data_IF_115993903993
#
_entry.id   IF_115993903993
#
_cell.length_a   1.000
_cell.length_b   1.000
_cell.length_c   1.000
_cell.angle_alpha   90.00
_cell.angle_beta   90.00
_cell.angle_gamma   90.00
#
_symmetry.space_group_name_H-M   'P 1'
#
loop_
_entity.id
_entity.type
_entity.pdbx_description
1 polymer ?
#
# COMPACT_ATOMS: atom_id res chain seq x y z
N UNK A 1 5.79 -21.23 -73.40
CA UNK A 1 5.07 -21.26 -72.07
C UNK A 1 5.71 -20.64 -70.92
N UNK A 2 7.13 -20.74 -70.44
CA UNK A 2 7.58 -19.85 -69.68
C UNK A 2 7.10 -18.39 -69.34
N UNK A 3 6.68 -17.73 -70.42
CA UNK A 3 5.58 -16.26 -70.24
C UNK A 3 4.47 -16.60 -69.67
N UNK A 4 4.07 -17.08 -69.83
CA UNK A 4 2.28 -17.40 -69.42
C UNK A 4 2.19 -17.54 -67.91
N UNK A 5 3.47 -18.42 -67.34
CA UNK A 5 3.05 -18.77 -65.95
C UNK A 5 3.65 -17.76 -65.08
N UNK A 6 4.57 -16.55 -65.48
CA UNK A 6 4.35 -15.59 -64.67
C UNK A 6 3.55 -14.31 -64.89
N UNK A 7 2.79 -14.34 -65.62
CA UNK A 7 1.32 -13.57 -66.19
C UNK A 7 0.26 -14.30 -64.85
N UNK A 8 0.28 -15.71 -65.02
CA UNK A 8 -0.86 -16.10 -64.03
C UNK A 8 -0.50 -16.33 -62.61
N UNK A 9 0.85 -15.92 -62.14
CA UNK A 9 1.23 -16.04 -60.78
C UNK A 9 0.59 -14.43 -60.50
N UNK A 10 1.14 -12.79 -61.43
CA UNK A 10 1.27 -11.95 -60.98
C UNK A 10 -0.63 -11.92 -61.17
N UNK A 11 -1.59 -12.25 -61.89
CA UNK A 11 -2.83 -12.02 -62.14
C UNK A 11 -3.50 -12.84 -60.38
N UNK A 12 -3.23 -14.24 -60.10
CA UNK A 12 -3.64 -14.66 -59.01
C UNK A 12 -2.90 -13.65 -57.52
N UNK A 13 -2.16 -13.21 -57.69
CA UNK A 13 -1.47 -12.37 -56.53
C UNK A 13 -2.29 -11.17 -56.23
N UNK A 14 -2.46 -10.45 -57.37
CA UNK A 14 -3.37 -9.83 -57.72
C UNK A 14 -5.11 -9.42 -57.11
N UNK A 15 -5.50 -10.65 -58.18
CA UNK A 15 -7.17 -11.05 -57.47
C UNK A 15 -6.97 -11.24 -56.01
N UNK A 16 -6.27 -12.11 -55.52
CA UNK A 16 -6.33 -12.29 -53.73
C UNK A 16 -6.25 -10.93 -52.97
N UNK A 17 -5.28 -10.07 -53.61
CA UNK A 17 -5.90 -8.78 -53.07
C UNK A 17 -7.11 -7.74 -53.00
N UNK A 18 -7.63 -8.34 -53.96
CA UNK A 18 -8.81 -7.33 -54.31
C UNK A 18 -10.02 -8.37 -53.53
N UNK A 19 -9.64 -9.67 -53.72
CA UNK A 19 -10.96 -10.61 -52.49
C UNK A 19 -10.61 -9.84 -51.19
N UNK A 20 -9.52 -10.14 -50.56
CA UNK A 20 -9.61 -9.46 -49.09
C UNK A 20 -9.69 -8.37 -48.80
N UNK A 21 -9.73 -6.96 -49.91
CA UNK A 21 -10.03 -6.01 -49.25
C UNK A 21 -11.82 -5.92 -49.62
N UNK A 22 -12.14 -6.91 -50.40
CA UNK A 22 -13.38 -6.92 -51.10
C UNK A 22 -14.64 -7.64 -49.52
N UNK A 23 -14.20 -8.12 -48.35
CA UNK A 23 -14.60 -8.52 -46.86
C UNK A 23 -15.63 -7.78 -46.41
N UNK A 24 -15.42 -6.40 -46.66
CA UNK A 24 -15.73 -5.25 -45.60
C UNK A 24 -17.14 -5.18 -46.60
N UNK A 25 -17.36 -5.28 -48.05
CA UNK A 25 -18.64 -5.25 -48.64
C UNK A 25 -19.73 -6.44 -48.57
N UNK A 26 -18.84 -7.47 -47.86
CA UNK A 26 -19.78 -8.89 -47.45
C UNK A 26 -20.24 -8.99 -46.28
N UNK A 27 -19.28 -8.39 -45.36
CA UNK A 27 -19.34 -8.09 -44.33
C UNK A 27 -20.74 -7.07 -43.82
N UNK A 28 -20.81 -6.18 -44.71
CA UNK A 28 -21.96 -5.30 -44.94
C UNK A 28 -23.32 -5.97 -45.41
N UNK A 29 -23.64 -6.82 -45.81
CA UNK A 29 -24.41 -7.79 -46.78
C UNK A 29 -24.93 -8.42 -45.73
N UNK A 30 -23.95 -8.61 -44.43
CA UNK A 30 -23.97 -9.79 -43.51
C UNK A 30 -24.70 -8.95 -42.34
N UNK A 31 -24.29 -8.16 -41.91
CA UNK A 31 -24.73 -6.29 -40.84
C UNK A 31 -26.11 -6.08 -41.14
N UNK A 32 -26.15 -5.86 -42.80
CA UNK A 32 -27.99 -5.65 -42.67
C UNK A 32 -28.82 -6.88 -42.71
N UNK A 33 -28.89 -8.07 -42.78
CA UNK A 33 -29.14 -9.25 -42.74
C UNK A 33 -29.27 -9.52 -40.77
N UNK A 34 -28.29 -8.81 -39.84
CA UNK A 34 -28.52 -8.74 -38.72
C UNK A 34 -27.40 -9.76 -38.03
N UNK A 35 -26.17 -10.61 -39.32
CA UNK A 35 -25.81 -11.29 -38.61
C UNK A 35 -24.25 -10.77 -38.51
N UNK A 36 -24.11 -10.35 -37.58
CA UNK A 36 -22.84 -9.53 -36.87
C UNK A 36 -21.58 -10.19 -36.35
N UNK A 37 -22.29 -11.62 -35.86
CA UNK A 37 -21.28 -12.92 -35.79
C UNK A 37 -20.48 -13.36 -36.97
N UNK A 38 -21.06 -13.52 -38.01
CA UNK A 38 -20.64 -13.75 -39.06
C UNK A 38 -19.77 -13.04 -39.71
N UNK A 39 -20.15 -11.42 -39.64
CA UNK A 39 -19.60 -10.47 -40.31
C UNK A 39 -18.16 -10.34 -39.69
N UNK A 40 -18.25 -10.53 -38.59
CA UNK A 40 -16.83 -10.41 -37.16
C UNK A 40 -15.91 -11.38 -37.97
N UNK A 41 -16.51 -12.82 -37.89
CA UNK A 41 -15.65 -13.28 -38.30
C UNK A 41 -15.36 -13.57 -39.71
N UNK A 42 -16.16 -13.30 -40.64
CA UNK A 42 -15.47 -12.81 -42.40
C UNK A 42 -14.24 -11.98 -41.66
N UNK A 43 -14.19 -10.71 -41.36
CA UNK A 43 -13.82 -9.82 -41.38
C UNK A 43 -12.37 -10.09 -40.47
N UNK A 44 -12.14 -11.40 -39.63
CA UNK A 44 -11.18 -11.46 -39.25
C UNK A 44 -10.31 -12.47 -40.13
N UNK A 45 -10.64 -12.99 -41.08
CA UNK A 45 -9.95 -14.07 -42.03
C UNK A 45 -8.91 -12.49 -42.91
N UNK A 46 -9.15 -11.57 -42.47
CA UNK A 46 -8.02 -10.20 -43.43
C UNK A 46 -7.03 -9.90 -42.21
N UNK A 47 -6.72 -10.35 -41.11
CA UNK A 47 -6.48 -9.43 -39.92
C UNK A 47 -4.52 -9.89 -40.23
N UNK A 48 -4.70 -11.12 -40.69
CA UNK A 48 -2.97 -11.84 -40.68
C UNK A 48 -2.69 -11.89 -42.20
N UNK A 49 -3.83 -10.72 -43.29
CA UNK A 49 -2.91 -11.49 -44.18
C UNK A 49 -2.28 -10.54 -45.22
N UNK A 50 -1.41 -10.87 -45.95
CA UNK A 50 -0.29 -10.10 -46.32
C UNK A 50 -0.79 -9.00 -47.50
N UNK A 51 -1.45 -9.67 -48.07
CA UNK A 51 -2.36 -8.70 -49.33
C UNK A 51 -3.49 -7.98 -49.13
N UNK A 52 -4.34 -7.83 -47.42
CA UNK A 52 -4.84 -6.52 -46.70
C UNK A 52 -4.34 -5.54 -46.83
N UNK A 53 -5.41 -4.63 -47.47
CA UNK A 53 -4.17 -3.06 -47.64
C UNK A 53 -5.61 -2.00 -46.73
N UNK A 54 -7.04 -2.68 -46.50
CA UNK A 54 -7.79 -1.85 -45.73
C UNK A 54 -7.55 -1.81 -44.41
N UNK A 55 -6.89 -2.26 -43.82
CA UNK A 55 -6.85 -2.73 -42.42
C UNK A 55 -7.78 -1.44 -41.28
N UNK A 56 -7.38 -0.22 -41.62
CA UNK A 56 -8.26 0.59 -40.90
C UNK A 56 -9.56 0.58 -41.01
N UNK A 57 -10.72 -0.16 -41.79
CA UNK A 57 -11.57 -0.04 -42.78
C UNK A 57 -12.36 -1.35 -41.90
N UNK A 58 -11.25 -2.57 -42.42
CA UNK A 58 -11.48 -3.75 -41.69
C UNK A 58 -11.76 -3.67 -40.38
N UNK A 59 -10.74 -3.02 -39.35
CA UNK A 59 -10.81 -3.05 -38.20
C UNK A 59 -11.91 -2.63 -37.17
N UNK A 60 -12.50 -0.97 -38.16
CA UNK A 60 -13.50 -0.25 -37.82
C UNK A 60 -14.56 -0.77 -37.94
N UNK A 61 -15.08 -2.06 -38.90
CA UNK A 61 -15.67 -2.60 -39.05
C UNK A 61 -15.98 -3.97 -38.49
N UNK A 62 -14.97 -4.33 -37.66
CA UNK A 62 -15.13 -5.46 -36.51
C UNK A 62 -14.97 -4.78 -35.31
N UNK A 63 -14.73 -3.55 -34.82
CA UNK A 63 -15.01 -3.11 -33.95
C UNK A 63 -16.86 -2.86 -33.88
N UNK A 64 -16.82 -1.98 -35.39
CA UNK A 64 -19.08 -1.92 -35.18
C UNK A 64 -19.63 -3.38 -35.07
N UNK A 65 -19.11 -4.61 -35.40
CA UNK A 65 -19.65 -5.59 -35.23
C UNK A 65 -19.81 -6.30 -33.55
N UNK A 66 -18.56 -6.27 -33.01
CA UNK A 66 -18.61 -6.18 -31.58
C UNK A 66 -19.25 -5.49 -30.63
N UNK A 67 -18.98 -4.30 -30.95
CA UNK A 67 -19.88 -3.43 -30.43
C UNK A 67 -21.66 -3.78 -30.42
N UNK A 68 -22.42 -4.13 -31.51
CA UNK A 68 -23.58 -4.93 -31.55
C UNK A 68 -23.72 -5.92 -30.93
N UNK A 69 -22.91 -7.04 -30.80
CA UNK A 69 -22.71 -8.30 -30.06
C UNK A 69 -22.60 -7.82 -28.32
N UNK A 70 -21.80 -6.96 -28.14
CA UNK A 70 -21.78 -6.65 -27.05
C UNK A 70 -22.82 -5.96 -26.27
N UNK A 71 -23.98 -5.08 -27.02
CA UNK A 71 -25.20 -4.54 -26.72
C UNK A 71 -26.11 -5.34 -25.93
N UNK A 72 -26.56 -6.45 -26.17
CA UNK A 72 -27.63 -7.09 -25.76
C UNK A 72 -27.14 -7.66 -24.08
N UNK A 73 -25.62 -7.79 -24.10
CA UNK A 73 -25.19 -8.21 -22.85
C UNK A 73 -25.29 -7.03 -21.57
N UNK A 74 -25.22 -6.09 -22.42
CA UNK A 74 -25.64 -4.72 -21.45
C UNK A 74 -26.89 -4.76 -21.14
N UNK A 75 -27.40 -5.05 -21.89
CA UNK A 75 -29.21 -4.65 -21.87
C UNK A 75 -29.49 -5.55 -20.83
N UNK A 76 -29.37 -7.10 -21.13
CA UNK A 76 -29.20 -8.21 -20.17
C UNK A 76 -29.22 -7.61 -18.40
N UNK A 77 -27.26 -6.98 -18.39
CA UNK A 77 -27.23 -6.56 -17.08
C UNK A 77 -27.83 -5.48 -16.60
N UNK A 78 -28.66 -4.97 -17.25
CA UNK A 78 -29.16 -3.85 -17.12
C UNK A 78 -30.24 -3.89 -16.43
N UNK A 79 -31.38 -4.99 -16.93
CA UNK A 79 -32.53 -5.72 -16.43
C UNK A 79 -32.19 -6.86 -15.41
N UNK A 80 -31.13 -7.22 -14.71
CA UNK A 80 -30.58 -7.91 -13.79
C UNK A 80 -30.50 -9.20 -14.21
N UNK A 81 -30.37 -9.48 -15.50
CA UNK A 81 -30.84 -10.79 -16.33
C UNK A 81 -29.08 -11.75 -16.00
N UNK A 82 -28.94 -12.86 -16.15
CA UNK A 82 -27.79 -13.53 -16.22
C UNK A 82 -26.89 -13.17 -17.19
N UNK A 83 -25.92 -12.32 -16.82
CA UNK A 83 -24.33 -12.29 -17.96
C UNK A 83 -23.74 -12.89 -18.27
N UNK A 84 -23.57 -13.60 -19.15
CA UNK A 84 -22.08 -14.08 -19.43
C UNK A 84 -21.08 -13.75 -19.20
N UNK A 85 -20.17 -13.79 -18.19
CA UNK A 85 -19.16 -12.93 -18.03
C UNK A 85 -17.79 -12.80 -18.71
N UNK A 86 -17.50 -13.91 -19.71
CA UNK A 86 -16.75 -14.47 -19.93
C UNK A 86 -16.92 -13.82 -21.88
N UNK A 87 -17.96 -14.06 -22.22
CA UNK A 87 -18.38 -13.07 -23.42
C UNK A 87 -18.34 -11.83 -23.36
N UNK A 88 -18.81 -10.82 -22.19
CA UNK A 88 -18.79 -9.61 -21.94
C UNK A 88 -17.76 -9.56 -21.79
N UNK A 89 -16.35 -10.02 -21.25
CA UNK A 89 -14.91 -9.82 -21.23
C UNK A 89 -14.65 -9.74 -23.08
N UNK A 90 -14.38 -11.10 -23.79
CA UNK A 90 -14.15 -10.70 -25.10
C UNK A 90 -14.61 -9.71 -25.77
N UNK A 91 -15.93 -9.56 -25.29
CA UNK A 91 -16.82 -8.47 -26.81
C UNK A 91 -16.28 -7.28 -26.27
N UNK A 92 -16.08 -7.33 -25.39
CA UNK A 92 -15.28 -5.64 -24.44
C UNK A 92 -13.88 -5.36 -25.32
N UNK A 93 -12.63 -6.32 -25.08
CA UNK A 93 -11.61 -6.90 -25.64
C UNK A 93 -12.04 -6.24 -27.12
N UNK A 94 -13.04 -7.56 -27.60
CA UNK A 94 -12.69 -7.52 -29.61
C UNK A 94 -13.08 -5.54 -29.85
N UNK A 95 -13.95 -5.20 -29.05
CA UNK A 95 -14.82 -3.81 -29.55
C UNK A 95 -13.67 -2.81 -29.36
N UNK A 96 -12.98 -2.41 -28.26
CA UNK A 96 -12.35 -1.42 -27.71
C UNK A 96 -10.76 -2.17 -28.91
N UNK A 97 -10.21 -3.10 -28.64
CA UNK A 97 -9.02 -3.43 -29.71
C UNK A 97 -9.09 -2.86 -31.19
N UNK A 98 -10.19 -3.48 -31.39
CA UNK A 98 -10.43 -3.21 -33.11
C UNK A 98 -10.50 -1.89 -33.63
N UNK A 99 -11.60 -1.32 -32.94
CA UNK A 99 -11.67 0.44 -32.87
C UNK A 99 -9.92 1.34 -32.79
N UNK A 100 -9.09 0.77 -31.71
CA UNK A 100 -7.81 1.34 -31.73
C UNK A 100 -6.62 1.00 -32.83
N UNK A 101 -7.06 -0.44 -33.33
CA UNK A 101 -6.22 -0.70 -34.17
C UNK A 101 -6.60 0.28 -35.21
N UNK A 102 -7.61 0.28 -35.61
CA UNK A 102 -8.17 1.22 -37.05
C UNK A 102 -7.93 2.73 -36.40
N UNK A 103 -7.46 2.88 -35.29
CA UNK A 103 -7.28 4.44 -35.21
C UNK A 103 -5.87 4.40 -35.25
N UNK A 104 -5.16 3.59 -34.91
CA UNK A 104 -3.83 3.70 -34.78
C UNK A 104 -3.20 3.29 -36.46
N UNK A 105 -3.71 2.27 -36.97
CA UNK A 105 -3.68 2.50 -38.96
C UNK A 105 -3.38 3.76 -39.48
N UNK A 106 -4.86 4.60 -39.37
CA UNK A 106 -5.22 5.42 -40.09
C UNK A 106 -4.30 6.63 -39.54
N UNK A 107 -3.50 7.04 -38.01
CA UNK A 107 -3.17 7.88 -37.42
C UNK A 107 -1.16 7.86 -37.50
N UNK A 108 -0.90 6.50 -38.31
CA UNK A 108 0.29 6.44 -38.55
C UNK A 108 0.73 6.18 -39.95
N UNK A 109 1.47 7.31 -40.67
CA UNK A 109 2.11 6.93 -42.09
C UNK A 109 2.69 5.74 -41.80
N UNK A 110 2.73 5.54 -43.31
CA UNK A 110 3.37 4.55 -43.95
C UNK A 110 4.80 4.39 -44.55
N UNK A 111 5.28 3.11 -45.06
CA UNK A 111 6.90 3.01 -44.84
C UNK A 111 7.18 4.19 -45.74
N UNK A 112 6.48 5.17 -46.41
CA UNK A 112 6.73 5.94 -47.74
C UNK A 112 6.19 7.55 -46.94
N UNK A 113 6.12 7.38 -45.42
CA UNK A 113 5.35 9.18 -44.84
C UNK A 113 4.20 9.63 -45.13
N UNK A 114 3.48 8.79 -46.57
CA UNK A 114 1.70 8.96 -46.37
C UNK A 114 1.13 8.27 -45.62
N UNK A 115 0.27 9.15 -45.10
CA UNK A 115 -1.22 8.89 -44.32
C UNK A 115 -2.00 8.25 -45.28
N UNK A 116 -2.57 7.05 -44.25
CA UNK A 116 -3.90 6.51 -44.77
C UNK A 116 -5.17 6.62 -45.19
N UNK A 117 -6.03 6.95 -46.05
CA UNK A 117 -7.52 7.26 -45.80
C UNK A 117 -8.15 7.29 -44.63
N UNK A 118 -8.55 8.63 -44.31
CA UNK A 118 -9.27 8.17 -42.69
C UNK A 118 -11.06 7.85 -43.17
N UNK A 119 -10.96 6.82 -42.05
CA UNK A 119 -12.31 6.44 -42.32
C UNK A 119 -12.51 6.55 -40.74
N UNK A 120 -11.49 6.19 -39.70
CA UNK A 120 -11.89 6.42 -38.50
C UNK A 120 -12.55 6.90 -38.10
N UNK A 121 -14.53 7.40 -37.30
CA UNK A 121 -15.06 8.38 -37.06
C UNK A 121 -14.83 8.62 -35.36
N UNK A 122 -15.04 9.87 -34.50
CA UNK A 122 -15.74 10.16 -33.82
C UNK A 122 -16.41 9.79 -32.94
N UNK A 123 -17.44 8.62 -33.53
CA UNK A 123 -18.60 7.87 -32.97
C UNK A 123 -17.58 6.90 -32.17
N UNK A 124 -16.82 6.21 -33.38
CA UNK A 124 -16.02 5.22 -32.44
C UNK A 124 -14.74 5.47 -31.48
N UNK A 125 -14.42 6.60 -31.45
CA UNK A 125 -13.32 7.47 -30.30
C UNK A 125 -14.63 7.29 -28.95
N UNK A 126 -15.57 8.01 -29.36
CA UNK A 126 -16.41 8.02 -28.32
C UNK A 126 -17.24 6.51 -27.56
N UNK A 127 -17.39 5.61 -28.80
CA UNK A 127 -17.68 4.18 -28.05
C UNK A 127 -16.79 3.43 -27.12
N UNK A 128 -15.18 3.78 -27.58
CA UNK A 128 -14.24 3.42 -26.52
C UNK A 128 -14.05 4.24 -25.26
N UNK A 129 -14.30 5.21 -25.18
CA UNK A 129 -14.13 6.80 -23.77
C UNK A 129 -15.81 5.78 -23.28
N UNK A 130 -16.72 5.24 -23.96
CA UNK A 130 -18.15 5.06 -23.13
C UNK A 130 -17.97 3.56 -22.58
N UNK A 131 -16.85 2.58 -23.03
CA UNK A 131 -16.27 1.30 -22.34
C UNK A 131 -15.21 1.75 -21.14
N UNK A 132 -14.78 2.52 -20.54
CA UNK A 132 -13.51 2.63 -19.90
C UNK A 132 -14.14 2.12 -18.41
N UNK A 133 -15.69 2.18 -17.97
CA UNK A 133 -15.77 1.38 -16.56
C UNK A 133 -15.74 -0.01 -16.83
N UNK A 134 -16.29 -0.83 -18.19
CA UNK A 134 -16.37 -2.01 -18.31
C UNK A 134 -15.31 -2.67 -17.88
N UNK A 135 -14.25 -2.29 -17.88
CA UNK A 135 -12.54 -2.70 -17.80
C UNK A 135 -12.63 -3.36 -15.55
N UNK A 136 -12.93 -2.21 -15.19
CA UNK A 136 -13.30 -2.40 -14.17
C UNK A 136 -13.77 -3.07 -13.17
N UNK A 137 -15.28 -3.16 -14.24
CA UNK A 137 -16.01 -4.85 -13.60
C UNK A 137 -15.52 -5.69 -14.16
N UNK A 138 -15.09 -5.57 -15.46
CA UNK A 138 -14.26 -7.41 -16.28
C UNK A 138 -13.18 -7.99 -14.48
N UNK A 139 -12.59 -6.56 -14.14
CA UNK A 139 -11.80 -7.18 -12.94
C UNK A 139 -12.49 -7.46 -11.32
N UNK A 140 -13.67 -7.23 -11.35
CA UNK A 140 -14.77 -7.29 -10.59
C UNK A 140 -15.19 -8.87 -10.58
N UNK A 141 -15.87 -9.18 -11.81
CA UNK A 141 -16.47 -10.47 -12.03
C UNK A 141 -15.13 -11.40 -12.26
N UNK A 142 -13.98 -11.18 -12.73
CA UNK A 142 -13.22 -12.74 -12.47
C UNK A 142 -12.49 -12.58 -11.20
N UNK A 143 -12.45 -11.30 -10.32
CA UNK A 143 -12.24 -11.67 -9.10
C UNK A 143 -13.21 -12.81 -8.17
N UNK A 144 -14.35 -12.56 -8.51
CA UNK A 144 -15.40 -13.34 -7.74
C UNK A 144 -15.81 -14.59 -8.15
N UNK A 145 -15.06 -14.75 -9.37
CA UNK A 145 -15.18 -16.13 -9.84
C UNK A 145 -13.46 -16.81 -9.80
N UNK A 146 -13.05 -16.14 -8.51
CA UNK A 146 -11.55 -16.79 -8.21
C UNK A 146 -10.26 -16.71 -9.05
N UNK A 147 -10.65 -16.13 -10.11
CA UNK A 147 -9.49 -15.57 -11.11
C UNK A 147 -9.18 -14.43 -11.11
N UNK A 148 -8.17 -14.57 -9.90
CA UNK A 148 -7.20 -13.59 -9.36
C UNK A 148 -6.05 -12.89 -10.94
N UNK A 149 -5.40 -13.86 -11.55
CA UNK A 149 -4.27 -13.06 -12.27
C UNK A 149 -5.30 -12.54 -13.42
N UNK A 150 -6.68 -12.63 -13.94
CA UNK A 150 -7.29 -12.29 -14.61
C UNK A 150 -8.09 -11.08 -13.87
N UNK A 151 -8.65 -10.78 -13.10
CA UNK A 151 -8.51 -9.44 -12.01
C UNK A 151 -8.10 -8.54 -12.02
N UNK A 152 -6.12 -9.19 -11.91
CA UNK A 152 -5.32 -8.24 -11.60
C UNK A 152 -5.37 -7.68 -12.87
N UNK A 153 -5.07 -8.10 -14.32
CA UNK A 153 -4.80 -7.81 -15.61
C UNK A 153 -6.06 -6.89 -16.23
N UNK A 154 -7.33 -7.06 -15.59
CA UNK A 154 -8.38 -6.45 -16.41
C UNK A 154 -8.55 -5.05 -15.95
N UNK A 155 -8.37 -4.75 -14.18
CA UNK A 155 -8.21 -3.97 -13.37
C UNK A 155 -6.74 -2.93 -13.99
N UNK A 156 -6.15 -3.30 -14.31
CA UNK A 156 -4.67 -2.96 -14.94
C UNK A 156 -5.26 -2.39 -16.80
N UNK A 157 -5.82 -2.91 -17.17
CA UNK A 157 -6.62 -2.41 -18.46
C UNK A 157 -7.12 -1.17 -18.18
N UNK A 158 -8.08 -0.87 -16.89
CA UNK A 158 -8.63 -0.06 -16.50
C UNK A 158 -8.12 1.08 -16.25
N UNK A 159 -7.08 0.94 -15.28
CA UNK A 159 -5.85 2.33 -14.83
C UNK A 159 -5.14 2.92 -16.22
N UNK A 160 -4.66 1.81 -16.99
CA UNK A 160 -4.07 2.12 -18.06
C UNK A 160 -5.06 2.96 -19.47
N UNK A 161 -6.50 2.87 -19.46
CA UNK A 161 -7.11 3.03 -20.38
C UNK A 161 -6.73 4.64 -20.94
N UNK A 162 -6.76 5.65 -20.04
CA UNK A 162 -6.76 6.56 -20.48
C UNK A 162 -5.15 6.36 -21.37
N UNK A 163 -4.37 6.12 -22.00
CA UNK A 163 -3.38 5.58 -22.43
C UNK A 163 -3.51 5.36 -23.77
N UNK A 164 -5.08 5.03 -24.25
CA UNK A 164 -5.32 4.35 -25.51
C UNK A 164 -4.78 5.30 -26.57
N UNK A 165 -4.16 5.37 -27.73
CA UNK A 165 -4.59 6.54 -28.89
C UNK A 165 -5.39 7.33 -29.30
N UNK A 166 -6.74 6.38 -29.41
CA UNK A 166 -7.84 7.54 -29.55
C UNK A 166 -8.15 8.37 -28.75
N UNK A 167 -7.71 8.23 -27.41
CA UNK A 167 -8.34 8.91 -26.23
C UNK A 167 -7.25 9.97 -25.58
N UNK A 168 -6.24 10.31 -26.60
CA UNK A 168 -5.00 11.00 -26.38
C UNK A 168 -5.82 12.38 -25.86
N UNK A 169 -6.76 12.84 -26.58
CA UNK A 169 -7.61 14.23 -26.32
C UNK A 169 -8.27 14.21 -24.57
N UNK A 170 -8.63 13.26 -24.36
CA UNK A 170 -9.61 13.07 -23.23
C UNK A 170 -8.67 12.40 -22.34
N UNK A 171 -7.65 11.72 -22.43
CA UNK A 171 -6.23 11.58 -21.20
C UNK A 171 -6.73 12.49 -20.19
N UNK A 172 -5.89 13.39 -19.89
CA UNK A 172 -5.90 13.80 -19.11
C UNK A 172 -7.50 14.49 -18.12
N UNK A 173 -8.16 14.85 -18.94
CA UNK A 173 -9.47 14.53 -17.84
C UNK A 173 -10.03 13.55 -17.27
N UNK A 174 -9.65 12.33 -17.75
CA UNK A 174 -10.00 11.11 -17.25
C UNK A 174 -9.15 10.55 -16.06
N UNK A 175 -8.06 11.12 -16.01
CA UNK A 175 -7.16 10.79 -15.23
C UNK A 175 -7.08 11.58 -13.72
N UNK A 176 -8.08 13.06 -14.03
CA UNK A 176 -8.88 14.23 -13.21
C UNK A 176 -9.84 13.28 -12.83
N UNK A 177 -10.88 13.19 -14.04
CA UNK A 177 -12.29 12.83 -13.02
C UNK A 177 -13.07 11.83 -12.63
N UNK A 178 -11.89 10.31 -12.85
CA UNK A 178 -11.90 9.54 -12.19
C UNK A 178 -10.66 8.96 -11.27
N UNK A 179 -10.21 9.84 -11.08
CA UNK A 179 -8.94 9.92 -9.85
C UNK A 179 -9.45 8.63 -8.84
N UNK A 180 -10.68 8.76 -8.16
CA UNK A 180 -11.07 8.11 -7.06
C UNK A 180 -11.21 6.36 -7.36
N UNK A 181 -11.53 6.09 -9.13
CA UNK A 181 -11.87 4.87 -9.74
C UNK A 181 -10.36 4.57 -9.65
N UNK A 182 -9.22 4.87 -10.54
CA UNK A 182 -8.32 4.57 -10.71
C UNK A 182 -7.39 4.35 -9.18
N UNK A 183 -7.47 5.14 -8.01
CA UNK A 183 -7.01 5.18 -6.67
C UNK A 183 -7.47 3.50 -5.90
N UNK A 184 -8.87 3.41 -6.23
CA UNK A 184 -9.68 1.94 -5.81
C UNK A 184 -8.94 0.74 -6.94
N UNK A 185 -8.35 1.02 -7.82
CA UNK A 185 -8.39 0.42 -9.06
C UNK A 185 -6.71 -0.66 -8.59
N UNK A 186 -5.98 0.80 -8.36
CA UNK A 186 -4.63 0.17 -8.06
C UNK A 186 -5.15 -0.64 -6.83
N UNK A 187 -5.13 -0.29 -5.79
CA UNK A 187 -5.57 -0.48 -4.17
C UNK A 187 -6.03 -1.86 -4.74
N UNK A 188 -6.93 -2.31 -5.06
CA UNK A 188 -7.37 -3.32 -5.33
C UNK A 188 -6.27 -4.36 -6.14
N UNK A 189 -5.92 -3.86 -7.05
CA UNK A 189 -4.59 -4.75 -8.11
C UNK A 189 -3.50 -4.91 -7.16
N UNK A 190 -3.11 -4.02 -6.01
CA UNK A 190 -1.99 -3.90 -4.74
C UNK A 190 -2.61 -5.48 -3.97
N UNK A 191 -3.69 -5.58 -3.67
CA UNK A 191 -4.04 -6.83 -2.87
C UNK A 191 -3.85 -8.02 -3.66
N UNK A 192 -4.63 -8.08 -4.97
CA UNK A 192 -3.93 -8.95 -5.75
C UNK A 192 -2.84 -9.72 -5.57
N UNK A 193 -2.47 -8.55 -6.07
CA UNK A 193 -0.69 -8.83 -6.46
C UNK A 193 0.09 -9.36 -5.12
N UNK A 194 -0.60 -8.66 -3.65
CA UNK A 194 -0.02 -9.57 -2.47
C UNK A 194 -0.56 -11.04 -2.50
N UNK A 195 -1.65 -11.55 -2.88
CA UNK A 195 -2.73 -12.72 -2.69
C UNK A 195 -1.41 -13.29 -3.30
N UNK A 196 -0.87 -12.75 -4.78
CA UNK A 196 -0.68 -14.05 -5.65
C UNK A 196 1.33 -13.97 -5.53
N UNK A 197 1.58 -13.18 -3.94
CA UNK A 197 3.11 -12.90 -4.21
C UNK A 197 3.89 -12.46 -5.09
N UNK A 198 3.57 -11.55 -5.68
CA UNK A 198 4.05 -10.58 -6.97
C UNK A 198 4.02 -9.32 -6.04
N UNK A 199 5.74 -9.65 -5.79
CA UNK A 199 6.25 -8.52 -4.54
C UNK A 199 6.15 -6.76 -5.35
N UNK A 200 6.81 -7.04 -6.90
CA UNK A 200 6.63 -5.82 -7.75
C UNK A 200 5.45 -5.02 -8.06
N UNK A 201 4.31 -6.23 -8.60
CA UNK A 201 3.32 -5.93 -8.43
C UNK A 201 2.54 -4.94 -7.42
N UNK A 202 2.86 -5.43 -6.16
CA UNK A 202 2.31 -4.71 -5.18
C UNK A 202 2.86 -3.65 -4.91
N UNK A 203 4.57 -3.38 -4.99
CA UNK A 203 4.89 -1.97 -4.77
C UNK A 203 4.50 -1.09 -6.28
N UNK A 204 4.44 -1.61 -7.51
CA UNK A 204 3.98 -0.62 -8.42
C UNK A 204 3.18 0.15 -8.29
N UNK A 205 1.59 -0.73 -7.16
CA UNK A 205 0.36 -0.43 -7.48
C UNK A 205 -0.05 0.10 -6.29
N UNK A 206 1.21 0.32 -5.19
CA UNK A 206 1.23 0.62 -4.25
C UNK A 206 1.75 2.24 -4.46
N UNK A 207 2.83 2.44 -5.26
CA UNK A 207 3.51 3.56 -5.72
C UNK A 207 2.67 4.19 -6.58
N UNK A 208 1.60 3.62 -7.58
CA UNK A 208 0.56 4.44 -8.28
C UNK A 208 -0.44 5.06 -7.40
N UNK A 209 -1.14 4.50 -6.43
CA UNK A 209 -1.81 4.48 -5.22
C UNK A 209 -1.33 5.93 -5.04
N UNK A 210 -0.21 6.47 -4.31
CA UNK A 210 0.18 7.49 -3.25
C UNK A 210 0.96 8.51 -4.61
N UNK A 211 0.33 7.98 -5.95
CA UNK A 211 0.51 9.68 -6.50
C UNK A 211 -1.53 10.53 -6.91
N UNK A 212 -1.85 9.89 -5.99
CA UNK A 212 -3.00 10.63 -5.10
C UNK A 212 -3.21 11.45 -4.33
N UNK A 213 -3.92 12.19 -4.10
CA UNK A 213 -3.92 12.99 -2.56
C UNK A 213 -4.24 12.28 -1.75
N UNK A 214 -4.51 12.47 -0.27
CA UNK A 214 -5.15 11.65 0.85
C UNK A 214 -6.49 11.73 0.62
N UNK A 215 -7.43 13.09 -0.33
CA UNK A 215 -8.71 12.99 -0.06
C UNK A 215 -9.14 12.26 -1.35
N UNK A 216 -8.70 12.46 -2.37
CA UNK A 216 -8.56 11.73 -3.16
C UNK A 216 -8.91 9.83 -2.62
N UNK A 217 -7.83 9.49 -2.03
CA UNK A 217 -7.73 8.23 -1.53
C UNK A 217 -8.80 7.68 -0.28
N UNK A 218 -9.32 9.10 0.57
CA UNK A 218 -10.16 8.92 1.50
C UNK A 218 -11.60 8.69 0.68
N UNK A 219 -11.84 9.39 -0.68
CA UNK A 219 -13.36 9.63 -1.36
C UNK A 219 -13.31 7.94 -1.99
N UNK A 220 -12.15 7.61 -2.42
CA UNK A 220 -11.99 6.31 -2.87
C UNK A 220 -12.15 5.10 -2.30
N UNK A 221 -12.15 5.43 -0.69
CA UNK A 221 -12.42 4.54 0.12
C UNK A 221 -11.05 3.31 0.68
N UNK A 222 -9.99 4.26 0.37
CA UNK A 222 -8.38 3.17 -0.12
C UNK A 222 -7.67 3.89 1.05
N UNK A 223 -7.28 2.77 2.53
CA UNK A 223 -6.49 3.19 3.38
C UNK A 223 -5.66 3.12 3.32
N UNK A 224 -4.72 4.54 3.61
CA UNK A 224 -3.42 4.89 3.39
C UNK A 224 -2.86 3.78 4.54
N UNK A 225 -3.07 3.38 5.50
CA UNK A 225 -2.50 2.53 6.66
C UNK A 225 -2.36 1.47 5.82
N UNK A 226 -3.44 0.88 5.50
CA UNK A 226 -2.89 -0.25 4.61
C UNK A 226 -2.13 -0.43 3.24
N UNK A 227 -1.67 0.43 2.50
CA UNK A 227 -1.15 1.20 1.34
C UNK A 227 0.41 0.87 1.72
N UNK A 228 1.41 1.67 3.58
CA UNK A 228 1.66 1.82 3.94
C UNK A 228 2.22 -0.21 4.43
N UNK A 229 1.49 -0.76 5.29
CA UNK A 229 1.65 -1.47 5.91
C UNK A 229 1.61 -2.75 4.49
N UNK A 230 0.86 -3.07 3.33
CA UNK A 230 1.45 -3.78 2.34
C UNK A 230 2.79 -3.33 1.68
N UNK A 231 3.56 -2.74 1.86
CA UNK A 231 4.92 -1.72 0.87
C UNK A 231 5.68 -2.28 2.55
N UNK A 232 5.45 -2.22 3.33
CA UNK A 232 6.28 -2.76 4.57
C UNK A 232 6.28 -4.32 4.57
N UNK A 233 5.35 -4.85 4.41
CA UNK A 233 5.19 -6.68 4.67
C UNK A 233 6.09 -6.80 3.62
N UNK A 234 5.78 -6.32 2.17
CA UNK A 234 6.53 -6.86 0.70
C UNK A 234 8.30 -6.81 0.90
N UNK A 235 8.35 -5.41 1.54
CA UNK A 235 10.36 -5.27 2.06
C UNK A 235 10.38 -6.34 2.74
N UNK A 236 9.61 -6.45 3.96
CA UNK A 236 10.46 -7.22 5.18
C UNK A 236 10.15 -8.74 4.70
N UNK A 237 8.62 -9.50 4.32
CA UNK A 237 8.67 -10.31 4.45
C UNK A 237 9.32 -11.15 2.85
N UNK A 238 8.84 -10.20 1.59
CA UNK A 238 8.75 -11.01 0.52
C UNK A 238 10.31 -10.33 -0.12
N UNK A 239 10.51 -9.53 -0.07
CA UNK A 239 12.06 -9.05 -1.10
C UNK A 239 13.19 -9.05 -0.20
N UNK A 240 12.66 -9.11 1.54
CA UNK A 240 13.88 -9.34 2.48
C UNK A 240 15.10 -7.90 2.32
N UNK A 241 14.05 -7.07 2.14
CA UNK A 241 15.06 -5.60 2.33
C UNK A 241 14.78 -5.01 3.18
N UNK A 242 15.47 -4.84 4.42
CA UNK A 242 15.54 -4.26 5.46
C UNK A 242 15.73 -2.98 5.53
N UNK A 243 16.44 -2.16 4.03
CA UNK A 243 16.53 -0.98 4.17
C UNK A 243 15.62 -0.41 3.84
N UNK A 244 14.66 -0.91 2.73
CA UNK A 244 13.96 -0.27 2.13
C UNK A 244 12.67 -0.25 3.17
N UNK A 245 12.36 -2.15 4.11
CA UNK A 245 11.72 -1.48 5.05
C UNK A 245 11.86 -0.62 6.29
N UNK A 246 13.13 -0.11 6.42
CA UNK A 246 12.97 0.53 7.31
C UNK A 246 12.91 1.85 7.15
N UNK A 247 12.96 2.63 5.77
CA UNK A 247 12.75 3.61 4.81
C UNK A 247 11.02 3.75 4.80
N UNK A 248 10.37 2.66 4.43
CA UNK A 248 8.99 2.83 4.28
C UNK A 248 7.97 3.06 5.82
N UNK A 249 8.79 2.41 6.96
CA UNK A 249 8.42 2.04 8.60
C UNK A 249 8.48 4.22 8.70
N UNK A 250 9.43 5.06 8.71
CA UNK A 250 9.94 6.28 8.80
C UNK A 250 8.92 6.91 7.80
N UNK A 251 9.15 6.61 6.91
CA UNK A 251 7.70 7.57 5.64
C UNK A 251 6.26 7.56 6.11
N UNK A 252 6.14 5.97 6.93
CA UNK A 252 4.83 5.95 7.49
C UNK A 252 4.73 6.51 8.66
N UNK A 253 5.57 6.68 9.48
CA UNK A 253 5.50 7.33 11.17
C UNK A 253 5.20 8.41 10.54
N UNK A 254 5.85 9.60 9.38
CA UNK A 254 5.44 11.10 9.20
C UNK A 254 4.37 11.33 8.51
N UNK A 255 3.94 10.70 7.92
CA UNK A 255 2.23 10.59 7.32
C UNK A 255 1.05 10.22 8.14
N UNK A 256 1.26 9.07 9.37
CA UNK A 256 0.13 8.24 9.49
C UNK A 256 0.45 8.91 11.09
N UNK A 257 -1.26 9.58 12.03
CA UNK A 257 -1.02 9.64 12.94
C UNK A 257 -1.23 8.40 14.11
N UNK A 258 -2.07 7.66 14.13
CA UNK A 258 -1.96 6.62 14.50
C UNK A 258 -0.39 5.55 14.72
N UNK A 259 0.98 6.10 14.67
CA UNK A 259 1.85 5.57 14.40
C UNK A 259 2.52 5.01 15.74
N UNK A 260 2.01 4.99 16.68
CA UNK A 260 2.31 3.95 18.01
C UNK A 260 3.33 2.84 17.78
N UNK A 261 2.31 1.59 17.17
CA UNK A 261 2.82 0.47 16.45
C UNK A 261 3.93 0.58 15.52
N UNK A 262 3.89 1.60 14.45
CA UNK A 262 5.01 1.62 13.73
C UNK A 262 6.46 2.30 14.25
N UNK A 263 5.94 3.20 15.31
CA UNK A 263 7.47 3.16 16.22
C UNK A 263 8.04 2.41 16.94
N UNK A 264 7.32 1.44 17.69
CA UNK A 264 7.77 0.28 18.18
C UNK A 264 8.82 -0.48 17.15
N UNK A 265 7.82 -0.86 16.25
CA UNK A 265 8.60 -1.78 15.60
C UNK A 265 9.70 -1.23 15.03
N UNK A 266 10.11 -0.15 14.26
CA UNK A 266 11.06 0.87 13.86
C UNK A 266 12.32 0.56 14.95
N UNK A 267 12.22 0.80 16.56
CA UNK A 267 12.27 0.85 17.66
C UNK A 267 13.18 -0.41 17.91
N UNK A 268 12.66 -1.09 17.51
CA UNK A 268 13.05 -2.90 18.00
C UNK A 268 13.33 -3.46 17.27
N UNK A 269 13.40 -3.22 15.94
CA UNK A 269 14.34 -3.57 14.69
C UNK A 269 15.80 -2.60 14.79
N UNK A 270 15.91 -1.24 15.37
CA UNK A 270 17.45 -0.93 15.77
C UNK A 270 17.98 -1.42 17.47
N UNK A 271 16.95 -2.01 17.67
CA UNK A 271 17.57 -2.65 19.10
C UNK A 271 18.12 -4.29 18.53
N UNK A 272 17.17 -4.99 18.28
CA UNK A 272 17.59 -6.20 17.77
C UNK A 272 18.81 -6.43 17.03
N UNK A 273 19.06 -5.07 15.58
CA UNK A 273 20.32 -4.79 14.95
C UNK A 273 21.39 -4.68 16.03
N UNK A 274 21.33 -4.09 17.08
CA UNK A 274 22.58 -2.98 17.88
C UNK A 274 22.68 -1.59 17.22
N UNK A 275 21.96 -1.21 16.61
CA UNK A 275 22.40 -0.42 15.26
C UNK A 275 21.92 1.59 15.67
N UNK A 276 22.94 1.49 16.94
CA UNK A 276 22.87 2.62 17.47
C UNK A 276 22.58 3.84 16.50
N UNK A 277 23.60 3.74 15.46
CA UNK A 277 24.38 5.13 14.52
C UNK A 277 22.80 5.38 13.63
N UNK A 278 22.02 3.92 13.01
CA UNK A 278 20.76 4.55 12.00
C UNK A 278 19.90 5.28 13.15
N UNK A 279 19.54 4.81 14.43
CA UNK A 279 18.65 5.24 15.47
C UNK A 279 18.38 6.89 15.98
N UNK A 280 20.23 6.89 16.10
CA UNK A 280 20.35 8.45 16.45
C UNK A 280 19.81 9.56 15.07
N UNK A 281 20.51 8.46 13.67
CA UNK A 281 20.12 9.15 12.97
C UNK A 281 18.61 9.93 12.62
N UNK A 282 18.05 8.90 12.55
CA UNK A 282 16.33 8.35 12.39
C UNK A 282 15.95 9.47 13.29
N UNK A 283 16.06 9.75 14.50
CA UNK A 283 15.66 10.89 15.61
C UNK A 283 15.89 11.96 15.61
N UNK A 284 17.80 12.10 15.04
CA UNK A 284 18.17 13.60 14.49
C UNK A 284 16.43 14.12 13.29
N UNK A 285 16.59 13.61 12.21
CA UNK A 285 15.80 13.83 11.18
C UNK A 285 14.59 14.02 11.26
N UNK A 286 13.74 13.19 12.51
CA UNK A 286 12.29 13.34 12.62
C UNK A 286 11.92 14.63 13.24
N UNK A 287 13.01 15.07 14.43
CA UNK A 287 13.37 16.12 15.17
C UNK A 287 13.59 17.55 14.51
N UNK A 288 14.25 17.13 13.30
CA UNK A 288 14.46 18.51 11.95
C UNK A 288 12.91 18.72 11.30
N UNK A 289 12.48 17.70 11.25
CA UNK A 289 11.19 17.95 9.89
C UNK A 289 10.20 18.32 10.67
N UNK A 290 9.96 17.75 12.02
CA UNK A 290 8.64 17.55 12.56
C UNK A 290 8.98 17.63 14.53
N UNK A 291 9.67 19.01 14.18
CA UNK A 291 9.95 19.18 16.10
C UNK A 291 8.75 19.60 17.34
N UNK A 292 7.60 19.46 16.75
CA UNK A 292 6.16 19.62 17.19
C UNK A 292 5.61 18.68 17.38
N UNK A 293 5.85 17.54 16.94
CA UNK A 293 5.50 15.95 17.06
C UNK A 293 5.96 15.40 18.12
N UNK A 294 4.80 14.81 18.88
CA UNK A 294 5.36 14.19 20.60
C UNK A 294 6.16 12.87 20.02
N UNK A 295 5.76 12.65 18.76
CA UNK A 295 6.18 10.93 17.93
C UNK A 295 7.51 11.26 18.11
N UNK A 296 8.39 12.44 17.55
CA UNK A 296 9.53 12.61 17.13
C UNK A 296 10.54 12.78 18.24
N UNK A 297 9.95 13.42 19.62
CA UNK A 297 10.37 13.34 20.88
C UNK A 297 10.60 11.95 21.55
N UNK A 298 9.66 10.76 21.73
CA UNK A 298 9.45 10.15 22.19
C UNK A 298 10.14 9.06 21.08
N UNK A 299 10.84 9.06 20.00
CA UNK A 299 11.80 8.29 19.34
C UNK A 299 13.20 8.37 19.97
N UNK A 300 13.60 9.96 20.22
CA UNK A 300 14.64 10.14 20.68
C UNK A 300 14.64 9.47 21.92
N UNK A 301 13.55 9.59 23.05
CA UNK A 301 13.58 8.86 24.07
C UNK A 301 13.86 7.34 24.37
N UNK A 302 13.16 6.90 23.08
CA UNK A 302 13.59 5.43 23.00
C UNK A 302 15.46 5.26 22.36
N UNK A 303 15.43 5.89 21.85
CA UNK A 303 17.06 5.43 21.66
C UNK A 303 18.01 5.96 22.47
N UNK A 304 17.63 6.85 23.48
CA UNK A 304 18.54 7.17 24.36
C UNK A 304 18.17 6.37 25.44
N UNK A 305 17.22 6.06 25.51
CA UNK A 305 16.45 4.54 26.65
C UNK A 305 17.40 3.24 26.77
N UNK A 306 16.84 2.95 25.70
CA UNK A 306 17.05 1.20 25.38
C UNK A 306 18.29 1.24 24.36
N UNK A 307 18.87 2.00 23.25
CA UNK A 307 20.23 1.26 22.97
C UNK A 307 21.47 2.14 23.31
N UNK A 308 21.44 3.34 23.64
CA UNK A 308 22.38 3.87 24.26
C UNK A 308 22.25 4.02 26.22
N UNK A 309 21.11 3.70 26.49
CA UNK A 309 21.62 3.47 27.92
C UNK A 309 21.56 5.36 28.74
N UNK A 310 21.38 5.94 27.98
CA UNK A 310 21.65 7.86 28.56
C UNK A 310 20.23 8.16 29.23
N UNK A 311 20.56 7.72 30.53
CA UNK A 311 19.24 7.92 31.18
C UNK A 311 18.61 9.44 31.38
N UNK A 312 19.73 9.89 31.41
CA UNK A 312 19.70 11.67 31.47
C UNK A 312 19.06 12.37 30.35
N UNK A 313 19.33 11.52 29.45
CA UNK A 313 19.14 12.39 27.90
C UNK A 313 17.42 11.84 27.62
N UNK A 314 16.98 9.99 27.66
CA UNK A 314 16.13 9.91 28.05
C UNK A 314 14.81 10.71 27.99
N UNK A 315 15.13 11.11 29.67
CA UNK A 315 14.11 11.88 30.66
C UNK A 315 14.01 12.97 29.95
N UNK A 316 14.80 14.05 29.60
CA UNK A 316 14.60 14.94 28.50
C UNK A 316 13.84 14.83 27.59
N UNK A 317 13.75 13.75 26.39
CA UNK A 317 13.48 13.42 25.72
C UNK A 317 11.60 13.34 25.81
N UNK A 318 12.03 12.29 27.26
CA UNK A 318 10.05 12.12 27.23
C UNK A 318 9.83 13.60 28.19
N UNK A 319 10.38 14.32 28.90
CA UNK A 319 10.01 15.40 29.08
C UNK A 319 9.05 16.35 27.65
N UNK A 320 9.79 16.33 26.90
CA UNK A 320 9.51 17.01 25.70
C UNK A 320 8.28 16.31 25.12
N UNK A 321 7.82 15.15 24.62
CA UNK A 321 6.86 14.23 24.62
C UNK A 321 5.31 14.51 25.28
N UNK A 322 5.97 14.45 26.74
CA UNK A 322 4.61 14.54 28.10
C UNK A 322 4.18 16.06 27.81
N UNK A 323 5.20 17.14 27.77
CA UNK A 323 5.15 18.78 27.41
C UNK A 323 3.80 18.94 26.09
N UNK A 324 3.90 17.97 24.67
CA UNK A 324 3.23 18.12 24.06
C UNK A 324 1.99 17.31 24.07
N UNK A 325 1.95 16.12 24.38
CA UNK A 325 1.50 14.87 25.06
C UNK A 325 1.54 14.59 26.21
N UNK A 326 0.44 15.23 27.75
CA UNK A 326 0.68 15.08 28.89
C UNK A 326 0.11 13.71 28.92
N UNK A 327 -1.15 12.79 28.28
CA UNK A 327 -1.44 11.80 28.18
C UNK A 327 -1.12 10.46 27.34
N UNK A 328 0.51 10.63 26.81
CA UNK A 328 0.90 9.47 26.01
C UNK A 328 1.53 8.63 27.33
N UNK A 329 0.81 7.62 26.77
CA UNK A 329 0.81 6.19 27.78
C UNK A 329 2.19 5.48 28.48
N UNK A 330 2.92 5.29 26.59
CA UNK A 330 4.11 4.76 26.68
C UNK A 330 5.31 5.94 27.22
N UNK A 331 5.08 7.30 26.69
CA UNK A 331 6.29 8.27 26.73
C UNK A 331 6.09 8.40 28.94
N UNK A 332 5.18 8.10 29.52
CA UNK A 332 4.69 8.29 30.81
C UNK A 332 5.41 6.97 31.36
N UNK A 333 5.60 5.55 30.95
CA UNK A 333 5.47 4.42 31.02
C UNK A 333 7.72 4.34 30.65
N UNK A 334 7.87 4.71 29.69
CA UNK A 334 9.53 5.20 29.56
C UNK A 334 9.94 5.99 30.66
N UNK A 335 9.46 7.19 31.28
CA UNK A 335 10.00 7.98 32.22
C UNK A 335 10.47 7.43 33.68
N UNK A 336 9.14 6.93 33.82
CA UNK A 336 9.72 5.70 34.73
C UNK A 336 10.49 4.45 34.93
N UNK A 337 10.88 4.28 33.72
CA UNK A 337 11.81 3.03 33.35
C UNK A 337 13.17 3.73 33.24
N UNK A 338 13.30 4.84 33.22
CA UNK A 338 14.34 5.48 32.86
C UNK A 338 15.12 6.03 33.79
N UNK A 339 14.24 6.18 35.14
CA UNK A 339 14.47 6.82 36.04
C UNK A 339 14.63 5.15 36.96
N UNK A 340 13.97 4.12 37.18
CA UNK A 340 14.09 3.04 37.42
C UNK A 340 15.70 2.35 37.06
N UNK A 341 15.88 2.14 35.68
CA UNK A 341 16.76 2.08 34.89
C UNK A 341 18.69 2.24 35.42
N UNK A 342 18.09 3.96 35.77
CA UNK A 342 19.49 4.59 36.14
C UNK A 342 19.92 4.01 37.55
N UNK A 343 18.86 3.97 38.55
CA UNK A 343 19.40 3.77 39.46
C UNK A 343 19.47 2.51 39.42
N UNK A 344 19.16 1.37 38.62
CA UNK A 344 19.50 -0.34 38.74
C UNK A 344 21.41 -0.26 38.34
N UNK A 345 21.12 0.52 36.98
CA UNK A 345 22.66 0.35 36.25
C UNK A 345 23.07 1.29 37.77
N UNK A 346 23.19 1.98 38.27
CA UNK A 346 24.00 2.90 39.19
C UNK A 346 24.46 1.50 40.04
N UNK A 347 24.06 0.89 40.94
CA UNK A 347 23.71 0.23 41.74
C UNK A 347 24.44 -1.64 40.49
N UNK A 348 24.59 -1.81 39.98
CA UNK A 348 25.64 -2.80 38.87
C UNK A 348 26.37 -2.62 38.50
N UNK A 349 26.54 -1.13 38.38
CA UNK A 349 28.37 -0.36 38.59
C UNK A 349 29.04 -0.02 39.79
N UNK A 350 27.88 -1.02 41.15
CA UNK A 350 28.83 -0.61 42.22
C UNK A 350 28.45 0.75 42.94
N UNK A 351 27.80 1.79 42.54
CA UNK A 351 27.46 2.87 42.69
C UNK A 351 27.61 3.27 44.60
N UNK A 352 26.57 1.73 45.18
CA UNK A 352 26.03 1.86 46.47
C UNK A 352 26.90 0.83 47.07
N UNK A 353 27.75 0.77 48.08
CA UNK A 353 28.52 -0.07 48.66
C UNK A 353 27.51 -0.92 49.49
N UNK A 354 26.54 -0.27 50.53
CA UNK A 354 25.80 -1.26 51.10
C UNK A 354 24.18 -1.09 50.89
N UNK A 355 23.77 -0.61 50.05
CA UNK A 355 22.06 -0.25 49.48
C UNK A 355 21.85 -1.04 48.77
N UNK A 356 21.53 -2.65 48.84
CA UNK A 356 21.30 -4.15 47.87
C UNK A 356 22.60 -4.84 48.39
N UNK A 357 23.03 -5.17 49.39
CA UNK A 357 24.19 -5.83 50.01
C UNK A 357 23.47 -6.84 51.16
N UNK A 358 23.98 -7.44 51.80
CA UNK A 358 23.70 -8.67 52.70
C UNK A 358 23.59 -7.34 53.98
N UNK A 359 22.63 -7.10 54.73
CA UNK A 359 22.57 -6.19 55.71
C UNK A 359 23.85 -6.35 56.66
N UNK A 360 24.13 -7.61 57.13
CA UNK A 360 25.39 -8.15 58.02
C UNK A 360 26.52 -7.46 57.96
N UNK A 361 26.13 -6.84 56.73
CA UNK A 361 27.98 -6.41 56.06
C UNK A 361 27.97 -4.94 57.00
N UNK A 362 26.50 -4.09 57.17
CA UNK A 362 26.54 -2.68 57.75
C UNK A 362 26.56 -3.03 59.04
N UNK A 363 28.09 -2.70 59.97
CA UNK A 363 28.24 -2.62 61.27
C UNK A 363 29.08 -1.74 61.08
N UNK A 364 28.77 -0.70 62.25
CA UNK A 364 28.95 0.18 63.00
C UNK A 364 28.68 1.56 62.65
N UNK A 365 28.56 2.38 63.30
CA UNK A 365 27.67 4.39 63.24
C UNK A 365 27.91 4.87 61.61
N UNK A 366 28.81 4.50 61.06
CA UNK A 366 29.17 5.23 59.55
C UNK A 366 28.91 4.03 58.74
N UNK A 367 29.03 3.01 58.76
CA UNK A 367 28.43 2.06 57.88
C UNK A 367 26.91 2.23 57.84
N UNK A 368 25.79 2.29 58.58
CA UNK A 368 24.75 2.50 58.91
C UNK A 368 24.31 4.34 58.45
N UNK A 369 24.75 5.24 58.90
CA UNK A 369 24.80 6.36 57.94
C UNK A 369 24.95 6.44 56.75
N UNK A 370 25.96 5.88 55.78
CA UNK A 370 26.42 5.30 54.62
C UNK A 370 25.07 4.59 54.10
N UNK A 371 24.65 3.77 54.26
CA UNK A 371 23.18 2.57 54.12
C UNK A 371 22.12 3.59 53.70
N UNK A 372 22.07 4.32 55.19
CA UNK A 372 21.02 5.25 54.71
C UNK A 372 20.55 6.22 54.42
N UNK A 373 21.71 6.79 53.86
CA UNK A 373 22.37 7.58 52.54
C UNK A 373 21.93 7.24 51.28
N UNK A 374 23.16 6.03 50.99
CA UNK A 374 22.44 5.55 49.75
C UNK A 374 20.73 4.93 49.09
N UNK A 375 20.44 4.43 50.63
CA UNK A 375 18.73 3.69 50.60
C UNK A 375 18.00 5.64 50.43
N UNK A 376 18.32 6.31 50.54
CA UNK A 376 17.45 7.59 50.11
C UNK A 376 17.56 7.81 49.07
N UNK A 377 19.30 7.75 48.28
CA UNK A 377 19.31 8.09 46.69
C UNK A 377 18.61 7.33 46.36
N UNK A 378 18.57 5.95 46.36
CA UNK A 378 17.66 5.00 45.79
C UNK A 378 16.38 5.53 45.90
N UNK A 379 15.56 5.66 46.59
CA UNK A 379 14.04 6.30 47.38
C UNK A 379 14.02 7.27 45.79
N UNK A 380 14.83 8.09 45.62
CA UNK A 380 14.80 9.40 45.21
C UNK A 380 14.16 9.31 43.64
N UNK A 381 15.01 7.90 43.16
CA UNK A 381 14.74 7.78 41.85
C UNK A 381 13.31 6.92 41.72
N UNK A 382 12.81 5.83 42.70
CA UNK A 382 11.44 5.51 42.76
C UNK A 382 10.45 6.34 42.78
N UNK A 383 10.72 7.23 43.85
CA UNK A 383 9.97 8.46 44.20
C UNK A 383 9.55 9.35 42.87
N UNK A 384 10.75 9.59 42.38
CA UNK A 384 10.53 10.26 40.99
C UNK A 384 9.55 9.13 39.76
N UNK A 385 9.93 8.40 39.47
CA UNK A 385 8.97 7.54 39.21
C UNK A 385 7.89 7.35 39.04
N UNK A 386 7.30 7.09 40.38
CA UNK A 386 6.13 6.74 40.78
C UNK A 386 4.95 7.82 40.18
N UNK A 387 5.09 9.17 39.85
CA UNK A 387 3.40 9.81 39.23
C UNK A 387 3.50 9.49 38.15
N UNK A 388 4.41 9.16 37.18
CA UNK A 388 4.73 8.82 36.05
C UNK A 388 3.82 7.47 35.40
N UNK A 389 4.30 6.28 36.43
CA UNK A 389 3.70 5.07 36.29
C UNK A 389 2.45 5.04 36.55
N UNK A 390 2.02 5.62 37.97
CA UNK A 390 0.88 6.40 38.57
C UNK A 390 -0.01 6.73 37.34
N UNK A 391 0.33 7.93 36.72
CA UNK A 391 -0.77 8.45 35.18
C UNK A 391 -0.63 6.95 34.14
N UNK A 392 0.09 6.02 34.27
CA UNK A 392 -0.15 5.15 33.21
C UNK A 392 -1.35 4.57 33.79
N UNK A 393 -1.13 4.14 35.00
CA UNK A 393 -2.23 2.97 35.51
C UNK A 393 -3.36 3.88 35.64
N UNK A 394 -3.80 5.61 35.85
CA UNK A 394 -4.90 6.02 35.59
C UNK A 394 -5.14 6.28 34.14
N UNK A 395 -4.52 6.47 32.60
CA UNK A 395 -4.65 6.46 31.69
C UNK A 395 -5.25 4.90 30.86
N UNK A 396 -4.94 3.78 31.63
CA UNK A 396 -5.13 2.57 31.06
C UNK A 396 -5.10 1.46 32.45
N UNK A 397 -6.70 1.57 33.15
CA UNK A 397 -6.92 1.01 34.66
C UNK A 397 -7.31 -0.50 33.62
N UNK A 398 -7.12 -0.61 32.80
CA UNK A 398 -8.13 -2.37 32.55
C UNK A 398 -6.77 -2.99 31.94
N UNK A 399 -5.76 -2.15 31.53
CA UNK A 399 -4.46 -3.20 31.00
C UNK A 399 -3.49 -3.28 32.13
N UNK A 400 -3.71 -4.17 33.88
CA UNK A 400 -2.84 -4.10 34.61
C UNK A 400 -2.10 -4.57 34.60
N UNK A 401 -1.17 -5.65 33.63
CA UNK A 401 -0.26 -5.91 33.41
C UNK A 401 1.01 -4.73 32.73
N UNK A 402 0.48 -3.66 32.34
CA UNK A 402 1.34 -2.81 32.13
C UNK A 402 2.17 -1.71 32.93
N UNK A 403 1.22 -1.42 34.09
CA UNK A 403 1.36 -0.58 35.41
C UNK A 403 2.03 -1.17 36.32
N UNK A 404 1.37 -2.66 36.79
CA UNK A 404 1.43 -3.06 38.60
C UNK A 404 2.69 -3.61 38.33
N UNK A 405 3.59 -4.29 37.77
CA UNK A 405 4.45 -5.04 38.36
C UNK A 405 5.48 -3.97 38.47
N UNK A 406 5.89 -2.52 37.57
CA UNK A 406 6.53 -1.39 38.11
C UNK A 406 5.89 -0.88 39.07
N UNK A 407 4.50 -0.56 39.33
CA UNK A 407 4.12 0.30 40.73
C UNK A 407 4.21 -0.79 41.79
N UNK A 408 4.62 -2.04 41.73
CA UNK A 408 5.10 -3.32 43.22
C UNK A 408 6.31 -2.73 43.41
N UNK A 409 7.37 -2.67 42.42
CA UNK A 409 8.86 -2.47 42.57
C UNK A 409 8.80 -1.27 43.23
N UNK A 410 8.16 0.07 42.30
CA UNK A 410 7.94 1.04 43.13
C UNK A 410 8.02 0.93 44.38
N UNK A 411 6.75 0.54 44.71
CA UNK A 411 6.25 0.55 46.22
C UNK A 411 7.04 -0.38 47.47
N UNK A 412 7.81 -1.24 46.79
CA UNK A 412 8.66 -2.20 47.34
C UNK A 412 9.61 -1.29 48.23
N UNK A 413 10.25 -0.53 47.09
CA UNK A 413 11.82 0.16 47.09
C UNK A 413 11.42 1.67 48.26
N UNK A 414 10.01 1.63 48.04
CA UNK A 414 9.32 2.97 48.94
C UNK A 414 9.41 2.69 50.02
N UNK A 415 9.06 1.23 50.35
CA UNK A 415 8.70 0.78 51.66
C UNK A 415 7.15 1.13 51.99
N UNK A 416 6.77 1.00 50.79
CA UNK A 416 5.21 0.89 50.54
C UNK A 416 4.44 -0.53 50.84
N UNK A 417 4.43 -1.16 51.62
CA UNK A 417 4.25 -2.59 51.70
C UNK A 417 2.51 -3.18 51.07
N UNK A 418 1.88 -2.14 51.48
CA UNK A 418 0.04 -2.51 51.44
C UNK A 418 0.31 -2.23 50.09
N UNK A 419 0.53 -0.98 49.88
CA UNK A 419 0.27 -0.65 48.07
C UNK A 419 0.95 -1.68 47.35
N UNK A 420 2.45 -2.23 47.64
CA UNK A 420 2.99 -3.21 46.47
C UNK A 420 2.13 -4.67 47.23
N UNK A 421 1.17 -5.14 48.22
CA UNK A 421 0.24 -6.49 47.97
C UNK A 421 -0.33 -5.94 47.18
N UNK A 422 -1.20 -4.63 47.15
CA UNK A 422 -2.29 -4.84 46.18
C UNK A 422 -1.74 -4.88 44.87
N UNK A 423 -0.68 -4.15 44.39
CA UNK A 423 -0.30 -4.26 42.99
C UNK A 423 -0.57 -6.24 42.92
N UNK A 424 0.27 -6.81 43.61
CA UNK A 424 0.03 -8.54 43.53
C UNK A 424 -1.35 -8.98 43.38
N UNK A 425 -2.50 -8.90 44.66
CA UNK A 425 -3.28 -9.09 44.27
C UNK A 425 -4.42 -8.58 42.76
N UNK A 426 -3.83 -7.42 42.13
CA UNK A 426 -4.82 -6.92 41.10
C UNK A 426 -3.95 -7.42 40.03
N UNK A 427 -2.75 -8.17 40.10
CA UNK A 427 -1.90 -9.06 38.80
C UNK A 427 -2.43 -10.54 38.93
N UNK A 428 -2.74 -10.71 40.45
CA UNK A 428 -3.20 -12.15 40.24
C UNK A 428 -4.70 -12.27 39.61
N UNK A 429 -5.32 -11.46 39.92
CA UNK A 429 -6.37 -11.52 39.62
C UNK A 429 -6.75 -11.42 37.96
N UNK A 430 -5.81 -10.34 36.88
CA UNK A 430 -5.65 -10.04 35.48
C UNK A 430 -5.25 -11.13 35.06
N UNK A 431 -4.67 -12.50 35.71
CA UNK A 431 -4.28 -13.82 34.97
C UNK A 431 -5.38 -14.85 35.23
N UNK A 432 -6.32 -14.25 35.85
CA UNK A 432 -7.45 -15.84 36.24
C UNK A 432 -8.59 -15.01 35.41
N UNK A 433 -8.57 -13.86 34.78
CA UNK A 433 -9.65 -13.71 33.15
C UNK A 433 -9.08 -13.95 31.75
#
# INVERSE_FOLDING_TARGET
>A
MKKLFSLAVLGAFALAGAAQNSVVYKADALLEQNKAADALELLKTSFDNPKTTKFGEIYNKAGKCSRILFQPLLVNAANSQPLDTAQFISRLDDMVDYYTKSYVFEHTPDAKGKMPKQEYSNEATQVIYNARDYYFYAGIFLNSNGNKPGAYKYLGKFVDFPDNPALATKRDSMRITMAKEYAQALYYRAMLANDMKDYDGVLSNVDGAFKYDKKVLEEAKVSVRDLYLLRMQTYLDGKKDTTAYVNALKDAIEHLDDNASLLENLISFYYQNNDIKSAEATANDLLKNAPEKASSWYIRGCVDLNLKKDYAAAREAFAKTLAIDPNHVEANANMAYAYINDVITKKMNGKYKYAGSNLSKVKGNAAIALYNKELKDIQSYYSKALPYMEKVRQLAPDRVKLWAPTLQQIYQNLLRKAEAKQMDDLLDAANHR
#
